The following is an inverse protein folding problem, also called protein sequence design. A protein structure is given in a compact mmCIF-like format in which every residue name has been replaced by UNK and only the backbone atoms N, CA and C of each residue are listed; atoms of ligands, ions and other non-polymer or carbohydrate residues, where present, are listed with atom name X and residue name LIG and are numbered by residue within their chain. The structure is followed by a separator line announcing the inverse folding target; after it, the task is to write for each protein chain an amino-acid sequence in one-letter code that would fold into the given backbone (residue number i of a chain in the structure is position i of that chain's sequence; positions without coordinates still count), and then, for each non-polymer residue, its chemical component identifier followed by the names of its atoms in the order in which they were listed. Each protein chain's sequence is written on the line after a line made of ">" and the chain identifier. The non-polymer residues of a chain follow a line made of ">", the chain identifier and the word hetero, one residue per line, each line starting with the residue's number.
data_IF_742193472034
#
_entry.id   IF_742193472034
#
_cell.length_a   1.000
_cell.length_b   1.000
_cell.length_c   1.000
_cell.angle_alpha   90.00
_cell.angle_beta   90.00
_cell.angle_gamma   90.00
#
_symmetry.space_group_name_H-M   'P 1'
#
loop_
_entity.id
_entity.type
_entity.pdbx_description
1 polymer ?
#
# COMPACT_ATOMS: atom_id res chain seq x y z
N UNK A 1 -17.23 0.58 2.39
CA UNK A 1 -16.32 0.00 1.66
C UNK A 1 -16.19 -1.10 2.29
N UNK A 2 -15.33 -1.80 1.00
CA UNK A 2 -14.69 -3.46 0.98
C UNK A 2 -13.77 -4.06 0.28
N UNK A 3 -13.15 -4.47 0.67
CA UNK A 3 -11.99 -5.31 -0.60
C UNK A 3 -12.85 -6.80 -0.69
N UNK A 4 -12.57 -6.69 -2.39
CA UNK A 4 -13.42 -7.81 -3.30
C UNK A 4 -12.44 -8.44 -4.27
N UNK A 5 -12.56 -10.07 -4.65
CA UNK A 5 -11.66 -10.49 -5.58
C UNK A 5 -12.92 -11.02 -6.55
N UNK A 6 -12.28 -11.23 -7.71
CA UNK A 6 -13.40 -11.64 -9.36
C UNK A 6 -12.43 -12.85 -9.99
N UNK A 7 -13.37 -13.18 -10.84
CA UNK A 7 -11.95 -13.69 -12.05
C UNK A 7 -11.94 -12.58 -12.87
N UNK A 8 -11.02 -13.20 -14.03
CA UNK A 8 -10.69 -11.95 -14.88
C UNK A 8 -11.80 -11.48 -15.67
N UNK A 9 -12.72 -12.92 -16.37
CA UNK A 9 -13.72 -12.34 -16.82
C UNK A 9 -14.82 -11.66 -15.90
N UNK A 10 -14.83 -11.28 -14.87
CA UNK A 10 -15.93 -10.61 -14.28
C UNK A 10 -16.83 -11.42 -12.92
N UNK A 11 -16.89 -12.47 -13.23
CA UNK A 11 -17.57 -13.74 -12.27
C UNK A 11 -17.11 -13.72 -11.04
N UNK A 12 -17.85 -14.84 -9.91
CA UNK A 12 -17.69 -15.16 -8.91
C UNK A 12 -17.15 -13.72 -7.55
N UNK A 13 -17.44 -12.65 -8.11
CA UNK A 13 -17.58 -11.53 -7.43
C UNK A 13 -17.69 -12.31 -5.77
N UNK A 14 -16.80 -11.79 -5.38
CA UNK A 14 -16.46 -11.86 -3.58
C UNK A 14 -15.77 -10.99 -2.71
N UNK A 15 -16.96 -11.04 -1.75
CA UNK A 15 -16.58 -9.75 -0.95
C UNK A 15 -15.39 -10.68 0.33
N UNK A 16 -14.75 -10.13 0.53
CA UNK A 16 -13.26 -10.70 1.34
C UNK A 16 -13.16 -9.68 2.92
N UNK A 17 -13.59 -8.71 2.62
CA UNK A 17 -13.55 -7.55 3.37
C UNK A 17 -15.03 -6.70 3.33
N UNK A 18 -15.42 -6.28 4.84
CA UNK A 18 -16.02 -5.03 5.00
C UNK A 18 -15.73 -4.34 5.57
N UNK A 19 -15.56 -3.27 5.92
CA UNK A 19 -15.69 -2.43 6.54
C UNK A 19 -15.89 -1.11 6.90
N UNK A 20 -17.28 -1.13 5.99
CA UNK A 20 -18.27 0.10 5.92
C UNK A 20 -19.00 -0.31 4.98
N UNK A 21 -20.47 0.26 5.29
CA UNK A 21 -21.91 0.50 4.36
C UNK A 21 -21.82 1.77 3.47
N UNK A 22 -22.71 1.44 2.37
CA UNK A 22 -22.70 2.49 1.34
C UNK A 22 -24.19 2.61 1.65
N UNK A 23 -24.82 3.85 1.48
CA UNK A 23 -24.13 5.45 1.52
C UNK A 23 -24.06 5.13 3.12
N UNK A 24 -23.80 5.04 4.07
CA UNK A 24 -24.36 5.20 5.39
C UNK A 24 -22.68 5.77 5.73
N UNK A 25 -21.67 4.81 5.78
CA UNK A 25 -20.19 5.22 6.16
C UNK A 25 -19.37 5.69 5.15
N UNK A 26 -20.11 6.59 3.69
CA UNK A 26 -19.05 6.85 2.85
C UNK A 26 -18.30 8.13 3.84
N UNK A 27 -19.20 9.13 4.56
CA UNK A 27 -18.17 10.22 4.68
C UNK A 27 -17.04 9.57 6.10
N UNK A 28 -16.81 8.04 6.30
CA UNK A 28 -16.14 8.14 7.72
C UNK A 28 -14.57 7.31 6.84
N UNK A 29 -13.75 8.40 6.73
CA UNK A 29 -12.55 8.19 5.45
C UNK A 29 -11.60 7.49 6.37
N UNK A 30 -11.75 6.65 7.59
CA UNK A 30 -11.17 5.90 8.31
C UNK A 30 -11.43 4.76 7.60
N UNK A 31 -12.28 3.92 7.27
CA UNK A 31 -12.76 3.12 6.67
C UNK A 31 -12.29 2.83 4.90
N UNK A 32 -12.14 3.94 4.49
CA UNK A 32 -11.74 3.73 2.66
C UNK A 32 -10.58 3.14 2.80
N UNK A 33 -10.60 1.70 2.28
CA UNK A 33 -9.56 1.00 1.35
C UNK A 33 -8.51 1.24 0.63
N UNK A 34 -7.19 1.70 0.38
CA UNK A 34 -7.10 2.45 -0.72
C UNK A 34 -5.99 1.86 -1.45
N UNK A 35 -4.91 1.07 -1.03
CA UNK A 35 -3.64 0.42 -1.89
C UNK A 35 -4.04 -1.03 -1.10
N UNK A 36 -3.32 -1.98 -1.73
CA UNK A 36 -3.61 -3.42 -1.49
C UNK A 36 -2.32 -4.21 -1.96
N UNK A 37 -1.71 -4.80 -1.55
CA UNK A 37 -0.41 -5.99 -1.90
C UNK A 37 -0.91 -7.47 -1.36
N UNK A 38 -0.80 -8.42 -2.28
CA UNK A 38 -0.85 -9.94 -2.26
C UNK A 38 0.63 -10.73 -1.45
N UNK A 39 0.54 -11.20 -1.08
CA UNK A 39 1.87 -12.27 -0.41
C UNK A 39 0.85 -13.88 -0.68
N UNK A 40 0.57 -14.06 -1.75
CA UNK A 40 -0.01 -15.19 -1.90
C UNK A 40 0.82 -16.81 -1.55
N UNK A 41 2.43 -16.86 -1.59
CA UNK A 41 2.91 -18.00 -1.03
C UNK A 41 2.62 -17.79 0.55
N UNK A 42 2.51 -16.90 1.01
CA UNK A 42 1.99 -16.98 2.36
C UNK A 42 0.65 -16.98 3.04
N UNK A 43 -0.22 -16.85 1.88
CA UNK A 43 -1.44 -16.73 2.12
C UNK A 43 -2.09 -15.53 2.44
N UNK A 44 -1.68 -14.45 2.39
CA UNK A 44 -1.80 -13.12 3.26
C UNK A 44 -2.62 -11.87 2.29
N UNK A 45 -3.05 -10.86 2.47
CA UNK A 45 -3.11 -9.87 1.54
C UNK A 45 -3.21 -8.85 2.44
N UNK A 46 -3.01 -7.41 2.09
CA UNK A 46 -2.34 -6.51 3.35
C UNK A 46 -3.07 -5.15 2.29
N UNK A 47 -3.37 -4.32 3.40
CA UNK A 47 -3.98 -3.16 2.55
C UNK A 47 -3.91 -1.34 3.50
N UNK A 48 -3.90 -0.83 2.83
CA UNK A 48 -3.69 0.53 3.56
C UNK A 48 -5.19 1.16 3.39
N UNK A 49 -5.65 2.12 5.17
CA UNK A 49 -7.03 2.68 4.98
C UNK A 49 -5.92 4.37 5.09
N UNK A 50 -5.97 5.03 4.53
CA UNK A 50 -5.54 6.63 4.01
C UNK A 50 -5.86 7.43 5.33
N UNK A 51 -7.29 7.43 6.45
CA UNK A 51 -7.15 8.26 6.85
C UNK A 51 -7.81 9.92 5.96
N UNK A 52 -8.12 10.76 7.03
CA UNK A 52 -8.44 11.74 6.81
C UNK A 52 -6.85 12.86 6.46
N UNK A 53 -6.80 13.81 5.45
CA UNK A 53 -5.87 14.48 4.96
C UNK A 53 -4.94 15.43 6.13
N UNK A 54 -3.79 15.32 6.07
CA UNK A 54 -2.87 15.25 7.57
C UNK A 54 -3.54 15.01 8.50
N UNK A 55 -3.98 14.13 8.62
CA UNK A 55 -4.97 13.88 10.00
C UNK A 55 -3.95 12.47 10.82
N UNK A 56 -3.07 11.93 10.14
CA UNK A 56 -2.02 11.11 10.80
C UNK A 56 -3.12 9.59 11.60
N UNK A 57 -3.45 9.48 11.09
CA UNK A 57 -4.71 8.64 11.13
C UNK A 57 -4.59 7.08 10.61
N UNK A 58 -3.61 7.32 9.35
CA UNK A 58 -3.40 6.37 8.74
C UNK A 58 -3.06 4.98 8.60
N UNK A 59 -3.28 3.76 8.18
CA UNK A 59 -3.09 2.30 9.04
C UNK A 59 -2.69 1.42 7.88
N UNK A 60 -2.14 0.46 8.00
CA UNK A 60 -1.93 -0.48 7.49
C UNK A 60 -2.29 -1.65 7.85
N UNK A 61 -2.93 -2.86 7.73
CA UNK A 61 -4.11 -4.25 7.88
C UNK A 61 -3.18 -5.31 7.35
N UNK A 62 -3.32 -6.77 7.60
CA UNK A 62 -3.33 -7.90 7.23
C UNK A 62 -4.40 -8.62 7.40
N UNK A 63 -4.63 -9.32 6.31
CA UNK A 63 -5.95 -10.72 7.23
C UNK A 63 -5.05 -11.88 5.90
N UNK A 64 -5.90 -12.95 6.37
CA UNK A 64 -5.61 -14.29 5.52
C UNK A 64 -6.34 -13.93 4.09
N UNK A 65 -5.53 -14.92 3.29
CA UNK A 65 -6.31 -14.47 1.38
C UNK A 65 -7.82 -15.37 1.45
N UNK A 66 -7.54 -16.44 1.88
CA UNK A 66 -8.55 -17.52 2.36
C UNK A 66 -9.63 -16.77 3.18
N UNK A 67 -11.22 -17.09 3.32
CA UNK A 67 -11.84 -17.04 4.75
C UNK A 67 -11.88 -17.87 5.56
N UNK A 68 -11.89 -17.57 6.73
CA UNK A 68 -11.83 -18.40 7.54
C UNK A 68 -12.99 -19.52 7.48
N UNK A 69 -13.09 -20.04 8.10
CA UNK A 69 -14.34 -21.70 8.19
C UNK A 69 -15.49 -20.57 8.70
N UNK A 70 -16.51 -20.71 8.32
CA UNK A 70 -17.56 -19.95 8.59
C UNK A 70 -18.01 -18.83 8.99
N UNK A 71 -17.09 -17.53 8.51
CA UNK A 71 -16.59 -16.64 8.66
C UNK A 71 -17.54 -15.72 7.59
N UNK A 72 -17.75 -14.51 7.52
CA UNK A 72 -18.23 -13.62 5.97
C UNK A 72 -16.66 -11.97 6.10
N UNK A 73 -17.59 -11.79 5.15
CA UNK A 73 -16.60 -10.42 4.91
C UNK A 73 -16.76 -9.73 6.51
N UNK A 74 -17.91 -9.37 6.61
CA UNK A 74 -18.43 -8.87 7.85
C UNK A 74 -17.87 -9.89 9.12
N UNK A 75 -17.47 -10.53 9.42
CA UNK A 75 -17.55 -11.06 10.87
C UNK A 75 -16.21 -11.88 10.71
N UNK A 76 -15.49 -12.06 10.11
CA UNK A 76 -13.94 -12.40 10.14
C UNK A 76 -12.84 -11.82 11.14
N UNK A 77 -12.97 -12.20 12.03
CA UNK A 77 -11.76 -12.06 12.91
C UNK A 77 -9.87 -12.48 12.88
N UNK A 78 -9.43 -12.66 11.41
CA UNK A 78 -8.16 -12.78 11.25
C UNK A 78 -7.66 -11.30 10.92
N UNK A 79 -8.53 -10.09 10.91
CA UNK A 79 -7.94 -8.87 10.82
C UNK A 79 -6.83 -7.93 11.39
N UNK A 80 -5.79 -8.37 10.83
CA UNK A 80 -4.54 -7.72 11.98
C UNK A 80 -4.01 -5.98 11.80
N UNK A 81 -4.20 -4.96 12.48
CA UNK A 81 -3.52 -3.90 12.32
C UNK A 81 -1.94 -4.19 12.89
N UNK A 82 -1.96 -3.97 11.79
CA UNK A 82 -0.35 -4.34 11.46
C UNK A 82 0.90 -2.73 12.07
N UNK A 83 0.34 -1.26 11.51
CA UNK A 83 1.13 -0.16 11.69
C UNK A 83 -0.34 0.78 12.14
N UNK A 84 -0.24 1.57 12.73
CA UNK A 84 -0.89 2.79 13.13
C UNK A 84 -0.24 4.05 13.33
N UNK A 85 -1.58 5.38 12.50
CA UNK A 85 -1.24 6.70 13.27
C UNK A 85 -0.04 7.30 12.03
N UNK A 86 0.10 6.77 10.79
CA UNK A 86 0.58 6.70 9.96
C UNK A 86 0.24 8.34 9.46
N UNK A 87 1.34 9.04 8.33
CA UNK A 87 0.81 10.48 7.75
C UNK A 87 -0.58 9.88 6.85
N UNK A 88 -0.49 8.96 5.89
CA UNK A 88 -1.65 8.91 4.83
C UNK A 88 -0.91 7.48 3.89
N UNK A 89 -1.28 6.75 4.12
CA UNK A 89 -0.69 5.36 3.17
C UNK A 89 -1.51 5.47 2.47
N UNK A 90 -0.72 5.16 0.95
CA UNK A 90 -1.20 4.94 -0.33
C UNK A 90 -1.19 3.32 -0.42
N UNK A 91 0.10 3.36 -1.44
CA UNK A 91 0.11 2.04 -2.15
C UNK A 91 1.32 1.08 -1.63
N UNK A 92 1.13 -0.58 -1.53
CA UNK A 92 1.78 -1.03 -0.92
C UNK A 92 2.44 -1.85 -2.14
N UNK A 93 3.53 -2.53 -1.89
CA UNK A 93 4.60 -3.98 -2.61
C UNK A 93 5.37 -4.39 -1.50
N UNK A 94 5.61 -5.51 -2.18
CA UNK A 94 5.96 -6.55 -1.10
C UNK A 94 7.64 -7.40 -2.04
N UNK A 95 8.52 -7.40 -1.50
CA UNK A 95 9.76 -7.92 -1.76
C UNK A 95 9.84 -9.73 -0.77
N UNK A 96 8.86 -10.16 -1.84
CA UNK A 96 9.00 -11.78 -1.20
C UNK A 96 10.23 -12.57 -0.95
N UNK A 97 10.99 -12.11 -1.78
CA UNK A 97 12.26 -13.08 -1.24
C UNK A 97 13.29 -12.25 -0.26
N UNK A 98 12.41 -11.28 0.30
CA UNK A 98 12.94 -10.61 1.82
C UNK A 98 12.17 -10.28 2.48
N UNK A 99 10.71 -10.55 2.56
CA UNK A 99 9.95 -10.48 3.38
C UNK A 99 9.52 -9.38 3.71
N UNK A 100 9.85 -8.70 2.79
CA UNK A 100 9.62 -6.83 3.10
C UNK A 100 8.40 -6.36 2.89
N UNK A 101 7.57 -5.35 3.58
CA UNK A 101 6.80 -4.59 2.95
C UNK A 101 7.02 -3.20 2.81
N UNK A 102 6.74 -2.81 1.47
CA UNK A 102 7.24 -1.20 0.84
C UNK A 102 5.58 -0.56 0.92
N UNK A 103 5.78 0.79 1.22
CA UNK A 103 4.63 1.74 1.20
C UNK A 103 5.06 3.40 1.05
N UNK A 104 4.28 3.87 -0.12
CA UNK A 104 4.01 5.20 0.00
C UNK A 104 3.65 5.64 1.29
N UNK A 105 3.50 7.10 2.01
CA UNK A 105 2.86 8.02 2.55
C UNK A 105 2.53 9.26 1.69
N UNK A 106 1.35 9.91 1.92
CA UNK A 106 1.70 11.26 1.29
C UNK A 106 1.62 12.43 2.84
N UNK A 107 1.03 13.39 2.81
CA UNK A 107 0.82 14.44 3.72
C UNK A 107 1.90 15.02 4.22
N UNK A 108 1.50 15.58 5.43
CA UNK A 108 2.97 16.64 5.89
C UNK A 108 4.05 15.99 5.94
N UNK A 109 5.26 16.26 5.32
CA UNK A 109 6.61 16.31 5.66
C UNK A 109 7.04 16.04 6.78
N UNK A 110 6.54 17.16 7.99
CA UNK A 110 6.89 17.14 9.43
C UNK A 110 6.92 16.09 10.31
N UNK A 111 5.99 15.25 9.90
CA UNK A 111 5.58 14.01 10.33
C UNK A 111 5.15 12.93 10.01
N UNK A 112 6.30 13.05 8.82
CA UNK A 112 6.84 11.76 8.00
C UNK A 112 6.03 11.43 6.83
N UNK A 113 5.36 12.24 6.55
CA UNK A 113 4.63 11.93 5.32
C UNK A 113 5.27 12.56 4.26
N UNK A 114 4.53 12.29 2.99
CA UNK A 114 5.86 12.21 1.53
C UNK A 114 6.72 11.34 1.51
N UNK A 115 6.52 10.26 1.79
CA UNK A 115 7.98 9.27 1.99
C UNK A 115 7.72 8.04 1.32
N UNK A 116 8.56 7.34 0.90
CA UNK A 116 8.60 5.72 0.66
C UNK A 116 9.19 5.45 2.03
N UNK A 117 8.67 4.17 2.38
CA UNK A 117 8.92 3.81 3.61
C UNK A 117 9.17 1.99 3.15
N UNK A 118 9.51 1.50 4.63
CA UNK A 118 10.09 -0.19 4.40
C UNK A 118 9.78 -0.39 5.71
N UNK A 119 9.36 -1.89 5.84
CA UNK A 119 9.69 -2.37 6.95
C UNK A 119 9.39 -4.04 7.04
N UNK A 120 10.41 -5.23 7.68
CA UNK A 120 10.43 -6.82 7.69
C UNK A 120 9.10 -7.23 7.97
N UNK A 121 8.17 -7.85 7.71
CA UNK A 121 6.96 -8.73 7.62
C UNK A 121 7.51 -10.10 8.60
N UNK A 122 6.64 -10.27 9.40
CA UNK A 122 6.83 -11.44 10.41
C UNK A 122 5.74 -12.32 10.90
N UNK A 123 5.73 -12.89 11.36
CA UNK A 123 4.59 -13.95 11.98
C UNK A 123 3.93 -12.79 12.83
N UNK A 124 4.68 -11.96 13.49
CA UNK A 124 3.98 -11.28 14.64
C UNK A 124 3.49 -9.46 13.92
N UNK A 125 3.18 -9.49 13.13
CA UNK A 125 3.68 -7.92 12.52
C UNK A 125 4.63 -7.74 11.87
N UNK A 126 4.89 -6.36 11.46
CA UNK A 126 6.03 -5.46 11.13
C UNK A 126 6.80 -5.14 11.72
N UNK A 127 8.45 -4.68 11.51
CA UNK A 127 9.43 -4.93 12.33
C UNK A 127 10.32 -4.02 11.68
N UNK A 128 11.21 -3.43 12.47
CA UNK A 128 12.21 -2.53 11.72
C UNK A 128 12.15 -1.76 10.23
N UNK A 129 10.90 -0.84 10.96
CA UNK A 129 10.19 0.56 9.48
C UNK A 129 11.37 1.08 9.82
N UNK A 130 11.77 1.56 8.28
CA UNK A 130 12.53 2.63 7.88
C UNK A 130 11.92 3.73 6.72
N UNK A 131 12.30 4.84 7.03
CA UNK A 131 12.10 5.74 5.99
C UNK A 131 12.84 5.79 4.64
N UNK A 132 13.08 5.39 3.82
CA UNK A 132 14.05 5.21 2.49
C UNK A 132 14.05 6.91 2.09
N UNK A 133 13.36 7.30 1.78
CA UNK A 133 13.50 8.44 0.89
C UNK A 133 12.13 9.40 1.59
N UNK A 134 12.83 10.53 1.17
CA UNK A 134 11.69 11.62 1.53
C UNK A 134 11.25 12.05 0.39
N UNK A 135 10.68 13.82 0.31
CA UNK A 135 10.32 14.83 -0.55
C UNK A 135 9.92 14.90 -1.88
N UNK A 136 8.78 13.60 -1.76
CA UNK A 136 7.67 13.50 -2.44
C UNK A 136 6.72 14.67 -2.70
N UNK A 137 5.61 14.79 -3.58
CA UNK A 137 4.59 15.92 -3.76
C UNK A 137 3.00 14.57 -4.53
N UNK A 138 3.13 14.36 -2.66
CA UNK A 138 1.58 13.60 -3.07
C UNK A 138 1.82 12.06 -3.37
N UNK A 139 3.08 11.38 -2.86
CA UNK A 139 3.28 9.78 -3.36
C UNK A 139 1.85 9.19 -3.30
N UNK A 140 2.14 8.20 -4.57
CA UNK A 140 0.80 7.59 -4.81
C UNK A 140 1.46 6.08 -5.02
N UNK A 141 1.75 5.89 -6.41
CA UNK A 141 1.76 4.32 -6.99
C UNK A 141 3.19 4.00 -6.61
N UNK A 142 3.45 2.61 -5.97
CA UNK A 142 4.62 2.03 -5.99
C UNK A 142 5.08 0.84 -6.74
N UNK A 143 6.20 0.69 -7.36
CA UNK A 143 6.46 -0.44 -7.88
C UNK A 143 7.86 -0.77 -7.38
N UNK A 144 8.54 -2.53 -7.92
CA UNK A 144 9.88 -2.43 -7.04
C UNK A 144 10.39 -3.19 -8.59
N UNK A 145 12.10 -3.05 -8.92
CA UNK A 145 12.99 -3.57 -9.53
C UNK A 145 13.70 -4.19 -8.54
N UNK A 146 13.28 -5.72 -8.15
CA UNK A 146 13.94 -6.55 -7.23
C UNK A 146 15.19 -6.70 -7.76
N UNK A 147 15.50 -6.79 -9.22
CA UNK A 147 16.46 -7.74 -9.53
C UNK A 147 17.81 -6.35 -9.52
N UNK A 148 17.20 -4.90 -10.14
CA UNK A 148 18.48 -4.03 -9.85
C UNK A 148 17.87 -3.31 -8.01
N UNK A 149 17.33 -3.65 -7.40
CA UNK A 149 17.01 -3.20 -5.75
C UNK A 149 16.51 -1.42 -6.32
N UNK A 150 15.93 -1.21 -7.28
CA UNK A 150 15.23 0.13 -7.16
C UNK A 150 13.59 0.15 -7.06
N UNK A 151 13.20 1.15 -6.13
CA UNK A 151 11.59 1.51 -6.07
C UNK A 151 11.10 2.65 -7.06
N UNK A 152 10.42 2.63 -7.88
CA UNK A 152 10.24 3.59 -8.53
C UNK A 152 8.41 4.21 -7.53
N UNK A 153 8.36 5.33 -7.59
CA UNK A 153 7.14 5.89 -7.16
C UNK A 153 6.96 7.21 -7.98
N UNK A 154 5.43 7.30 -8.36
CA UNK A 154 4.53 8.44 -8.56
C UNK A 154 4.18 9.64 -7.86
N UNK A 155 4.47 10.76 -8.04
CA UNK A 155 3.83 11.27 -7.32
C UNK A 155 2.36 12.63 -8.26
N UNK A 156 1.49 13.37 -7.32
CA UNK A 156 0.96 14.21 -8.07
C UNK A 156 1.28 15.59 -8.26
N UNK A 157 3.08 15.43 -8.62
CA UNK A 157 3.72 16.82 -9.35
C UNK A 157 3.59 16.33 -10.89
N UNK A 158 2.94 14.86 -11.03
CA UNK A 158 3.68 14.20 -12.44
C UNK A 158 5.05 13.46 -12.36
N UNK A 159 5.61 13.66 -11.63
CA UNK A 159 6.83 13.54 -11.77
C UNK A 159 6.83 11.63 -11.23
N UNK A 160 7.70 10.35 -12.17
CA UNK A 160 7.69 9.44 -11.56
C UNK A 160 9.69 9.63 -10.88
N UNK A 161 9.58 8.83 -10.03
CA UNK A 161 10.87 8.91 -9.11
C UNK A 161 11.51 7.42 -8.69
N UNK A 162 12.62 7.79 -8.53
CA UNK A 162 13.77 6.12 -8.63
C UNK A 162 14.24 6.34 -7.50
N UNK A 163 14.43 5.56 -6.64
CA UNK A 163 15.19 5.47 -5.74
C UNK A 163 15.86 3.88 -5.05
N UNK A 164 17.19 3.88 -4.56
CA UNK A 164 17.83 2.44 -4.20
C UNK A 164 16.69 1.92 -2.95
N UNK A 165 16.67 0.84 -3.32
CA UNK A 165 15.73 0.17 -2.17
C UNK A 165 16.32 0.13 -0.85
N UNK A 166 17.20 0.61 -0.68
CA UNK A 166 18.10 0.68 0.60
C UNK A 166 18.28 1.89 0.99
N UNK A 167 17.80 2.95 0.66
CA UNK A 167 17.70 4.35 0.92
C UNK A 167 18.26 5.03 0.05
N UNK A 168 18.09 6.30 0.14
CA UNK A 168 18.56 7.53 -0.62
C UNK A 168 17.78 8.59 -0.81
N UNK A 169 18.41 9.41 -1.85
CA UNK A 169 17.66 10.86 -2.80
C UNK A 169 17.35 10.50 -3.94
N UNK A 170 15.50 10.78 -3.93
CA UNK A 170 14.81 10.49 -5.25
C UNK A 170 15.39 10.85 -6.38
N UNK A 171 15.53 10.35 -7.56
CA UNK A 171 15.67 11.18 -8.78
C UNK A 171 14.78 10.82 -10.04
N UNK A 172 14.63 11.92 -10.28
CA UNK A 172 13.54 11.55 -11.59
C UNK A 172 13.92 11.02 -12.79
N UNK A 173 13.05 10.41 -12.79
CA UNK A 173 13.38 9.32 -14.34
C UNK A 173 12.50 10.55 -15.12
N UNK A 174 11.00 10.57 -15.08
CA UNK A 174 10.16 11.14 -15.76
C UNK A 174 9.52 12.09 -15.27
N UNK A 175 9.27 13.46 -16.03
CA UNK A 175 7.93 13.87 -15.88
C UNK A 175 7.06 14.60 -16.60
N UNK A 176 5.68 13.70 -15.99
CA UNK A 176 4.40 13.62 -17.03
C UNK A 176 4.10 14.91 -17.05
N UNK A 177 2.88 15.14 -18.23
CA UNK A 177 2.50 16.53 -18.57
C UNK A 177 1.48 17.13 -17.66
N UNK A 178 1.18 16.11 -16.94
CA UNK A 178 0.36 15.89 -15.56
C UNK A 178 0.21 15.22 -14.34
N UNK A 179 -1.25 15.39 -13.56
CA UNK A 179 -1.08 14.00 -12.19
C UNK A 179 -0.77 12.60 -12.81
N UNK A 180 0.06 11.86 -12.23
CA UNK A 180 0.40 10.78 -12.13
C UNK A 180 0.11 10.02 -11.00
N UNK A 181 -0.35 9.08 -10.90
CA UNK A 181 -0.79 7.47 -10.10
C UNK A 181 -0.58 6.60 -10.09
N UNK A 182 -1.25 5.30 -10.30
CA UNK A 182 -0.67 4.23 -10.49
C UNK A 182 0.39 3.27 -11.53
N UNK A 183 1.32 2.72 -11.47
CA UNK A 183 2.55 2.75 -12.03
C UNK A 183 3.05 1.41 -12.00
N UNK A 184 3.76 0.65 -12.79
CA UNK A 184 4.03 -0.93 -12.80
C UNK A 184 5.39 -0.91 -13.58
N UNK A 185 6.50 -2.10 -12.61
CA UNK A 185 7.49 -2.12 -13.40
C UNK A 185 7.40 -2.92 -14.29
N UNK A 186 7.78 -3.09 -15.66
CA UNK A 186 8.07 -4.44 -16.29
C UNK A 186 9.08 -4.74 -16.49
N UNK A 187 9.73 -6.06 -15.76
CA UNK A 187 11.27 -6.23 -16.47
C UNK A 187 11.53 -6.24 -17.78
N UNK A 188 12.43 -5.72 -18.63
CA UNK A 188 13.07 -5.75 -19.80
C UNK A 188 12.92 -7.30 -20.42
N UNK A 189 12.12 -7.75 -21.40
CA UNK A 189 12.31 -8.99 -21.70
C UNK A 189 13.59 -9.32 -22.19
N UNK A 190 14.60 -9.86 -21.46
CA UNK A 190 16.26 -9.82 -22.41
C UNK A 190 15.99 -10.96 -23.05
#
# INVERSE_FOLDING_TARGET
>A
MAIFRCRTDGSELTALLRTGRWPEDMGDVLRHCVGIALDVPNGYLYWTQKGPPDGGLGRIFRMRLDMPPGATAETRTDVALLLDKLPEPIDLEIDHARQQLYWTDRGDPAVGGNSLNRADITPAGLTQQQVLATGLKEGIGLTLDLQQRRAFVSDLSGAIRAVPMDGGTFTTVHQCSGLTTGLIFLPGSG
#
